data_IF_342390916845
#
_entry.id   IF_342390916845
#
_cell.length_a   1.000
_cell.length_b   1.000
_cell.length_c   1.000
_cell.angle_alpha   90.00
_cell.angle_beta   90.00
_cell.angle_gamma   90.00
#
_symmetry.space_group_name_H-M   'P 1'
#
loop_
_entity.id
_entity.type
_entity.pdbx_description
1 polymer ?
#
# COMPACT_ATOMS: atom_id res chain seq x y z
N UNK A 1 -23.89 5.05 -1.82
CA UNK A 1 -23.08 4.41 -0.87
C UNK A 1 -21.22 4.58 -1.01
N UNK A 2 -20.86 5.82 -0.37
CA UNK A 2 -19.61 6.03 -0.68
C UNK A 2 -18.75 4.74 -0.10
N UNK A 3 -18.45 3.81 -1.06
CA UNK A 3 -17.46 3.16 -0.99
C UNK A 3 -15.98 3.25 -0.50
N UNK A 4 -16.13 4.33 0.11
CA UNK A 4 -14.54 5.12 1.05
C UNK A 4 -14.11 3.75 1.48
N UNK A 5 -13.25 3.25 1.12
CA UNK A 5 -12.30 2.74 2.09
C UNK A 5 -11.75 2.51 3.50
N UNK A 6 -11.19 3.77 3.69
CA UNK A 6 -10.40 4.07 4.47
C UNK A 6 -10.94 5.33 5.08
N UNK A 7 -11.67 4.55 6.72
CA UNK A 7 -12.19 5.57 7.86
C UNK A 7 -11.14 4.97 8.89
N UNK A 8 -11.38 5.92 9.73
CA UNK A 8 -10.62 5.52 10.76
C UNK A 8 -10.72 4.46 11.57
N UNK A 9 -11.63 4.04 11.42
CA UNK A 9 -12.10 2.51 12.16
C UNK A 9 -11.32 1.29 11.06
N UNK A 10 -11.31 1.87 10.11
CA UNK A 10 -10.87 0.52 9.26
C UNK A 10 -8.85 0.22 9.30
N UNK A 11 -8.50 1.72 9.68
CA UNK A 11 -7.06 0.84 9.82
C UNK A 11 -7.16 0.57 11.96
N UNK A 12 -7.81 0.73 12.21
CA UNK A 12 -7.81 -0.36 13.41
C UNK A 12 -8.59 -1.51 13.01
N UNK A 13 -9.57 -2.15 11.91
CA UNK A 13 -9.80 -3.24 12.03
C UNK A 13 -9.19 -4.53 11.50
N UNK A 14 -9.00 -3.48 10.14
CA UNK A 14 -8.93 -4.68 8.43
C UNK A 14 -7.42 -4.31 7.99
N UNK A 15 -6.27 -3.15 8.96
CA UNK A 15 -5.48 -3.00 8.37
C UNK A 15 -4.11 -3.62 9.01
N UNK A 16 -2.61 -3.86 8.54
CA UNK A 16 -1.81 -3.68 9.13
C UNK A 16 -0.75 -2.73 9.53
N UNK A 17 0.10 -2.38 10.04
CA UNK A 17 1.12 -1.40 10.45
C UNK A 17 2.61 -2.30 9.37
N UNK A 18 3.09 -1.67 9.53
CA UNK A 18 4.79 -1.75 8.44
C UNK A 18 5.80 -1.91 9.63
N UNK A 19 5.88 -1.99 10.77
CA UNK A 19 6.80 -2.46 11.55
C UNK A 19 5.71 -2.77 13.08
N UNK A 20 6.53 -4.62 13.42
CA UNK A 20 6.32 -5.65 14.17
C UNK A 20 7.48 -5.85 14.80
N UNK A 21 8.50 -4.80 14.57
CA UNK A 21 9.87 -5.63 15.42
C UNK A 21 10.47 -6.83 14.27
N UNK A 22 10.07 -6.98 13.19
CA UNK A 22 10.77 -7.90 12.10
C UNK A 22 9.64 -7.33 10.75
N UNK A 23 10.36 -7.62 9.56
CA UNK A 23 9.85 -7.04 8.64
C UNK A 23 8.86 -8.07 7.63
N UNK A 24 8.03 -6.92 7.19
CA UNK A 24 6.95 -8.03 6.54
C UNK A 24 7.28 -9.47 5.66
N UNK A 25 8.25 -9.58 5.28
CA UNK A 25 8.66 -10.93 4.44
C UNK A 25 9.42 -11.48 5.24
N UNK A 26 8.96 -11.90 6.90
CA UNK A 26 9.12 -12.73 8.08
C UNK A 26 8.62 -14.03 7.61
N UNK A 27 8.87 -14.78 7.71
CA UNK A 27 8.12 -16.48 7.25
C UNK A 27 7.43 -16.53 8.57
N UNK A 28 7.44 -15.93 9.57
CA UNK A 28 6.60 -16.09 10.60
C UNK A 28 5.27 -15.85 10.04
N UNK A 29 5.40 -14.93 9.49
CA UNK A 29 4.01 -14.23 8.89
C UNK A 29 3.11 -14.76 7.51
N UNK A 30 4.04 -15.95 7.42
CA UNK A 30 3.66 -17.05 6.33
C UNK A 30 2.05 -17.69 6.67
N UNK A 31 2.01 -17.82 8.09
CA UNK A 31 0.72 -18.62 8.71
C UNK A 31 -0.10 -17.79 8.95
N UNK A 32 -0.39 -16.05 9.32
CA UNK A 32 -1.15 -14.91 8.82
C UNK A 32 -1.56 -14.63 7.78
N UNK A 33 -0.38 -14.57 6.59
CA UNK A 33 -1.42 -14.74 5.07
C UNK A 33 -1.76 -15.44 4.54
N UNK A 34 -1.40 -17.08 4.92
CA UNK A 34 -2.57 -18.31 5.04
C UNK A 34 -3.81 -17.95 5.37
N UNK A 35 -3.76 -17.78 6.45
CA UNK A 35 -5.15 -17.29 6.98
C UNK A 35 -6.03 -16.21 6.22
N UNK A 36 -5.24 -14.91 5.74
CA UNK A 36 -6.00 -13.97 5.56
C UNK A 36 -6.76 -14.44 3.69
N UNK A 37 -5.92 -15.43 3.49
CA UNK A 37 -5.98 -16.00 2.03
C UNK A 37 -7.35 -17.08 2.09
N UNK A 38 -7.68 -17.86 3.17
CA UNK A 38 -8.80 -18.58 3.40
C UNK A 38 -9.46 -17.96 3.97
N UNK A 39 -9.59 -17.07 4.49
CA UNK A 39 -10.77 -15.88 4.85
C UNK A 39 -10.99 -15.39 3.40
N UNK A 40 -10.86 -15.71 2.58
CA UNK A 40 -10.92 -14.51 1.36
C UNK A 40 -11.27 -12.83 1.38
N UNK A 41 -10.30 -12.31 2.10
CA UNK A 41 -10.14 -10.89 2.78
C UNK A 41 -9.18 -9.97 1.56
N UNK A 42 -9.33 -9.28 1.75
CA UNK A 42 -7.68 -8.49 1.13
C UNK A 42 -6.71 -7.65 2.66
N UNK A 43 -5.62 -7.76 2.51
CA UNK A 43 -4.84 -6.85 3.21
C UNK A 43 -4.41 -5.84 3.10
N UNK A 44 -5.20 -4.76 4.08
CA UNK A 44 -4.96 -3.20 4.33
C UNK A 44 -3.71 -3.00 4.47
N UNK A 45 -2.41 -2.36 4.08
CA UNK A 45 -1.28 -1.87 5.01
C UNK A 45 -1.38 -0.30 4.95
N UNK A 46 -1.18 0.28 6.35
CA UNK A 46 -0.71 1.41 6.75
C UNK A 46 0.56 1.99 7.44
N UNK A 47 0.59 3.01 7.30
CA UNK A 47 2.08 3.02 7.68
C UNK A 47 1.85 3.37 9.63
N UNK A 48 2.98 3.19 10.52
CA UNK A 48 2.96 3.18 11.70
C UNK A 48 3.95 4.02 12.40
N UNK A 49 4.44 4.88 11.92
CA UNK A 49 5.29 6.11 12.50
C UNK A 49 5.51 6.26 13.82
N UNK A 50 4.46 6.43 14.64
CA UNK A 50 4.79 7.08 15.92
C UNK A 50 4.19 5.65 17.34
N UNK A 51 4.00 4.36 16.72
CA UNK A 51 3.40 3.54 17.16
C UNK A 51 4.28 2.02 16.95
N UNK A 52 4.67 2.16 16.34
CA UNK A 52 5.58 0.62 15.12
C UNK A 52 6.50 0.54 16.81
N UNK A 53 7.07 -0.66 16.99
CA UNK A 53 7.76 -1.27 17.91
C UNK A 53 9.54 -0.51 18.24
N UNK A 54 9.70 0.16 17.31
CA UNK A 54 10.80 0.68 16.86
C UNK A 54 10.88 2.13 17.43
N UNK A 55 9.65 2.66 17.47
CA UNK A 55 8.91 4.39 17.39
C UNK A 55 9.90 4.77 16.17
N UNK A 56 9.57 6.42 16.53
CA UNK A 56 10.16 7.41 15.34
C UNK A 56 11.91 7.85 15.43
N UNK A 57 11.85 7.09 15.11
CA UNK A 57 14.04 6.76 14.93
C UNK A 57 14.59 8.06 14.54
N UNK A 58 14.09 9.00 14.17
CA UNK A 58 14.81 10.02 13.60
C UNK A 58 14.05 11.44 14.37
N UNK A 59 14.45 12.34 15.35
CA UNK A 59 13.91 13.22 16.04
C UNK A 59 14.21 14.33 14.83
N UNK A 60 14.32 14.32 13.39
CA UNK A 60 14.29 15.30 12.30
C UNK A 60 13.24 15.19 12.16
N UNK A 61 12.77 14.28 12.12
CA UNK A 61 11.10 13.77 11.03
C UNK A 61 10.05 14.65 12.19
N UNK A 62 10.51 14.94 13.77
CA UNK A 62 9.65 15.62 14.65
C UNK A 62 9.11 17.27 14.43
N UNK A 63 10.05 17.88 13.03
CA UNK A 63 9.22 18.99 12.73
C UNK A 63 8.96 19.26 11.59
N UNK A 64 7.90 19.92 11.29
CA UNK A 64 6.88 20.81 10.44
C UNK A 64 6.33 19.50 9.81
N UNK A 65 6.02 18.58 10.39
CA UNK A 65 5.26 16.89 10.20
C UNK A 65 5.71 16.30 9.08
N UNK A 66 7.18 15.85 9.42
CA UNK A 66 7.70 15.27 8.29
C UNK A 66 7.61 13.77 8.53
N UNK A 67 7.16 13.46 9.98
CA UNK A 67 6.52 12.41 10.27
C UNK A 67 5.67 12.24 9.73
N UNK A 68 4.53 12.38 9.33
CA UNK A 68 3.47 12.31 8.26
C UNK A 68 3.89 12.60 6.83
N UNK A 69 4.67 13.42 6.54
CA UNK A 69 5.11 13.32 5.15
C UNK A 69 5.98 12.33 4.05
N UNK A 70 7.38 12.21 5.52
CA UNK A 70 8.42 11.52 4.45
C UNK A 70 8.51 10.67 5.71
N UNK A 71 8.16 10.38 6.92
CA UNK A 71 7.52 9.07 7.80
C UNK A 71 6.82 8.06 6.75
N UNK A 72 5.90 8.57 6.82
CA UNK A 72 4.64 7.67 6.06
C UNK A 72 5.17 6.87 4.69
N UNK A 73 5.63 8.02 3.71
CA UNK A 73 6.23 7.13 2.25
C UNK A 73 7.47 6.41 2.65
N UNK A 74 7.85 6.84 3.82
CA UNK A 74 9.14 5.91 3.70
C UNK A 74 8.91 4.31 4.19
N UNK A 75 7.92 4.25 5.36
CA UNK A 75 7.26 3.15 5.65
C UNK A 75 6.71 2.37 4.47
N UNK A 76 5.96 2.74 4.12
CA UNK A 76 5.49 2.21 2.79
C UNK A 76 6.00 1.47 1.67
N UNK A 77 7.35 2.83 1.60
CA UNK A 77 8.30 2.07 1.03
C UNK A 77 8.75 0.73 1.02
N UNK A 78 9.56 0.74 2.52
CA UNK A 78 9.72 -0.48 3.06
C UNK A 78 8.74 -1.41 3.23
N UNK A 79 7.65 -1.44 3.33
CA UNK A 79 6.95 -2.39 3.16
C UNK A 79 6.68 -3.16 1.80
N UNK A 80 6.34 -2.20 0.86
CA UNK A 80 6.52 -2.87 -0.60
C UNK A 80 7.79 -3.23 -1.38
N UNK A 81 8.81 -2.67 -0.43
CA UNK A 81 10.19 -3.42 -1.30
C UNK A 81 10.08 -4.81 -0.54
N UNK A 82 9.79 -5.08 0.64
CA UNK A 82 9.95 -6.08 1.70
C UNK A 82 8.70 -7.35 1.01
N UNK A 83 7.89 -7.01 1.14
CA UNK A 83 7.36 -8.06 0.08
C UNK A 83 7.42 -8.48 -0.94
N UNK A 84 7.98 -7.55 -1.69
CA UNK A 84 8.44 -7.79 -3.64
C UNK A 84 9.72 -8.61 -3.31
N UNK A 85 10.91 -7.95 -3.12
CA UNK A 85 11.85 -8.15 -2.82
C UNK A 85 12.17 -9.73 -2.01
N UNK A 86 11.33 -9.94 -0.71
CA UNK A 86 11.15 -11.07 0.32
C UNK A 86 10.67 -11.90 -0.38
N UNK A 87 9.88 -11.83 -1.74
CA UNK A 87 8.91 -12.72 -2.09
C UNK A 87 8.01 -13.41 -1.68
N UNK A 88 7.42 -12.21 -0.91
CA UNK A 88 5.91 -12.76 -0.16
C UNK A 88 4.92 -13.17 -1.19
N UNK A 89 4.66 -11.80 -2.34
CA UNK A 89 3.47 -12.40 -3.31
C UNK A 89 3.36 -13.40 -4.07
N UNK A 90 4.62 -14.03 -4.38
CA UNK A 90 4.96 -15.41 -4.92
C UNK A 90 4.96 -16.36 -4.22
N UNK A 91 4.91 -16.91 -2.60
CA UNK A 91 4.74 -17.29 -1.76
C UNK A 91 3.44 -17.32 -1.79
N UNK A 92 2.60 -16.17 -1.44
CA UNK A 92 1.62 -16.17 -1.35
C UNK A 92 0.60 -15.68 -2.49
N UNK A 93 0.48 -16.16 -4.16
CA UNK A 93 -0.33 -15.42 -5.26
C UNK A 93 -1.74 -15.70 -4.94
N UNK A 94 -2.21 -15.98 -4.19
CA UNK A 94 -4.02 -15.12 -3.94
C UNK A 94 -3.97 -14.26 -2.94
N UNK A 95 -2.87 -13.68 -2.58
CA UNK A 95 -3.22 -13.08 -1.02
C UNK A 95 -3.13 -11.45 -2.13
N UNK A 96 -3.99 -10.93 -1.78
CA UNK A 96 -4.27 -9.67 -1.76
C UNK A 96 -4.26 -8.19 -0.86
N UNK A 97 -3.05 -7.60 -1.74
CA UNK A 97 -2.30 -6.40 -0.27
C UNK A 97 -2.67 -5.26 -1.29
N UNK A 98 -3.21 -4.42 -0.32
CA UNK A 98 -3.17 -3.01 -0.74
C UNK A 98 -2.45 -2.49 -0.23
N UNK A 99 -1.64 -1.31 -0.55
CA UNK A 99 -1.02 -0.34 0.16
C UNK A 99 -1.27 1.17 -0.08
N UNK A 100 -1.03 1.82 1.28
CA UNK A 100 -1.47 3.22 1.15
C UNK A 100 -0.73 4.15 0.63
N UNK A 101 -1.68 5.43 0.63
CA UNK A 101 -0.60 6.48 -0.76
C UNK A 101 0.23 6.26 -1.75
N UNK A 102 -0.32 5.78 -2.23
CA UNK A 102 0.22 5.14 -3.68
C UNK A 102 1.54 4.07 -3.85
N UNK A 103 1.92 3.69 -1.86
CA UNK A 103 3.00 2.86 -1.98
C UNK A 103 4.35 3.65 -1.84
N UNK A 104 4.23 5.30 -1.09
CA UNK A 104 4.79 6.05 -1.03
C UNK A 104 6.03 6.59 -1.96
N UNK A 105 7.28 6.31 -1.68
CA UNK A 105 8.36 6.53 -2.94
C UNK A 105 8.15 5.58 -3.78
N UNK A 106 7.67 3.97 -4.06
CA UNK A 106 8.20 3.03 -4.80
C UNK A 106 8.10 3.63 -6.32
N UNK A 107 6.94 4.16 -6.63
CA UNK A 107 6.95 4.78 -8.02
C UNK A 107 8.34 5.53 -8.84
N UNK A 108 9.11 6.46 -7.70
CA UNK A 108 9.64 7.46 -7.71
C UNK A 108 11.16 6.29 -7.70
N UNK A 109 11.13 4.94 -7.00
CA UNK A 109 12.30 4.40 -6.95
C UNK A 109 12.21 3.27 -7.29
N UNK A 110 11.45 3.07 -8.44
CA UNK A 110 11.48 1.71 -9.11
C UNK A 110 12.68 1.17 -9.48
N UNK A 111 13.29 1.91 -10.77
CA UNK A 111 14.07 1.27 -11.21
C UNK A 111 15.31 1.06 -10.43
N UNK A 112 15.54 2.00 -9.05
CA UNK A 112 16.39 1.37 -8.33
C UNK A 112 16.42 0.21 -8.15
N UNK A 113 15.42 0.19 -7.15
CA UNK A 113 14.58 -1.19 -6.88
C UNK A 113 15.10 -2.49 -7.42
N UNK A 114 14.80 -2.60 -8.91
CA UNK A 114 14.86 -3.62 -9.49
C UNK A 114 16.32 -3.73 -10.35
N UNK A 115 17.56 -2.27 -10.68
CA UNK A 115 18.57 -2.81 -10.13
C UNK A 115 19.27 -3.34 -9.62
N UNK A 116 19.11 -2.95 -7.54
CA UNK A 116 18.94 -3.61 -6.82
C UNK A 116 18.87 -5.17 -6.88
N UNK A 117 17.44 -5.61 -7.07
CA UNK A 117 17.17 -7.03 -7.58
C UNK A 117 18.08 -7.46 -8.36
N UNK A 118 18.32 -7.13 -9.31
CA UNK A 118 19.73 -7.74 -10.26
C UNK A 118 20.83 -7.74 -9.33
N UNK A 119 21.60 -7.04 -9.16
CA UNK A 119 22.84 -6.49 -8.11
C UNK A 119 22.31 -7.64 -7.58
N UNK A 120 21.59 -7.83 -6.34
CA UNK A 120 21.63 -9.29 -5.33
C UNK A 120 21.46 -10.24 -5.98
N UNK A 121 21.18 -10.73 -7.25
CA UNK A 121 21.11 -12.09 -8.16
C UNK A 121 19.42 -12.26 -7.35
N UNK A 122 18.85 -11.49 -7.02
CA UNK A 122 17.06 -12.27 -6.54
C UNK A 122 16.25 -13.04 -8.01
N UNK A 123 15.59 -14.10 -7.61
CA UNK A 123 14.73 -14.13 -8.84
C UNK A 123 13.45 -13.09 -9.16
N UNK A 124 13.56 -12.18 -8.18
CA UNK A 124 12.53 -10.79 -8.48
C UNK A 124 12.92 -10.10 -9.46
N UNK A 125 12.06 -10.26 -10.43
CA UNK A 125 11.90 -8.79 -11.75
C UNK A 125 10.86 -7.84 -10.55
N UNK A 126 11.69 -6.84 -9.48
CA UNK A 126 10.57 -5.78 -8.74
C UNK A 126 9.51 -5.15 -9.83
N UNK A 127 10.03 -5.01 -11.02
CA UNK A 127 8.69 -4.07 -11.81
C UNK A 127 7.93 -5.14 -11.97
N UNK A 128 7.59 -5.81 -12.28
CA UNK A 128 6.59 -6.93 -12.40
C UNK A 128 5.77 -7.32 -11.44
N UNK A 129 6.75 -7.81 -10.18
CA UNK A 129 5.99 -8.33 -9.03
C UNK A 129 5.56 -7.15 -8.38
N UNK A 130 5.68 -6.15 -8.49
CA UNK A 130 4.85 -4.79 -8.19
C UNK A 130 3.69 -4.60 -8.41
N UNK A 131 3.50 -5.51 -9.67
CA UNK A 131 1.83 -5.28 -10.02
C UNK A 131 1.31 -6.17 -9.55
N UNK A 132 1.60 -6.72 -8.69
CA UNK A 132 0.99 -8.41 -7.98
C UNK A 132 0.14 -7.27 -6.61
N UNK A 133 0.72 -6.28 -6.14
CA UNK A 133 -0.23 -5.30 -4.94
C UNK A 133 -1.31 -4.53 -5.81
N UNK A 134 -2.38 -4.23 -4.81
CA UNK A 134 -3.11 -3.47 -5.22
C UNK A 134 -2.40 -1.68 -4.11
N UNK A 135 -3.07 -0.79 -4.56
CA UNK A 135 -2.04 0.57 -4.19
C UNK A 135 -3.79 1.28 -4.03
N UNK A 136 -4.11 2.20 -3.14
CA UNK A 136 -5.04 3.48 -3.33
C UNK A 136 -4.04 4.77 -4.16
N UNK A 137 -5.65 5.50 -4.54
CA UNK A 137 -4.72 6.90 -5.36
C UNK A 137 -4.78 7.99 -4.70
N UNK A 138 -4.63 7.61 -3.21
CA UNK A 138 -4.26 8.92 -2.33
C UNK A 138 -3.30 9.65 -2.36
N UNK A 139 -3.52 10.40 -2.83
CA UNK A 139 -2.00 11.62 -3.75
C UNK A 139 -2.77 12.62 -4.59
N UNK A 140 -2.21 13.66 -4.31
CA UNK A 140 -2.97 15.09 -4.91
C UNK A 140 -2.86 14.86 -6.95
N UNK A 141 -3.64 15.37 -7.53
CA UNK A 141 -3.60 14.94 -9.08
C UNK A 141 -2.48 15.85 -9.26
N UNK A 142 -1.70 15.78 -9.81
CA UNK A 142 -0.53 15.99 -10.88
C UNK A 142 0.27 15.16 -11.17
N UNK A 143 1.72 15.27 -11.50
CA UNK A 143 3.00 14.40 -12.01
C UNK A 143 3.38 13.17 -10.90
N UNK A 144 2.90 13.10 -9.73
CA UNK A 144 3.33 12.24 -8.94
C UNK A 144 2.46 11.31 -8.99
N UNK A 145 1.25 11.48 -9.04
CA UNK A 145 0.27 11.05 -9.03
C UNK A 145 -0.04 9.88 -10.66
N UNK A 146 0.46 10.53 -11.83
CA UNK A 146 0.72 10.06 -12.89
C UNK A 146 1.74 9.53 -12.84
N UNK A 147 2.16 9.33 -11.83
CA UNK A 147 3.87 8.27 -12.52
C UNK A 147 3.15 7.45 -11.65
N UNK A 148 2.64 7.32 -10.30
CA UNK A 148 2.24 5.86 -9.44
C UNK A 148 0.95 5.67 -10.98
N UNK A 149 0.33 5.59 -11.36
CA UNK A 149 -0.43 5.32 -12.29
C UNK A 149 0.23 4.68 -13.48
N UNK A 150 0.99 5.40 -13.99
CA UNK A 150 2.05 4.23 -15.00
C UNK A 150 2.84 3.55 -14.66
N UNK A 151 2.96 3.22 -13.51
CA UNK A 151 3.65 2.65 -12.42
C UNK A 151 3.03 1.26 -12.36
N UNK A 152 2.07 1.51 -10.95
CA UNK A 152 1.41 0.15 -11.42
C UNK A 152 0.04 -0.11 -11.92
N UNK A 153 -0.49 0.44 -13.06
CA UNK A 153 -1.68 0.18 -13.97
C UNK A 153 -2.95 0.92 -13.37
N UNK A 154 -3.92 0.98 -13.73
CA UNK A 154 -5.27 1.77 -13.61
C UNK A 154 -5.94 0.57 -12.73
N UNK A 155 -5.62 -0.84 -13.26
CA UNK A 155 -6.29 -2.12 -12.74
C UNK A 155 -5.63 -2.87 -11.42
N UNK A 156 -4.68 -2.32 -10.61
CA UNK A 156 -4.15 -2.48 -9.31
C UNK A 156 -4.45 -1.06 -8.74
N UNK A 157 -5.27 0.01 -8.69
CA UNK A 157 -5.80 1.06 -7.89
C UNK A 157 -6.90 1.09 -7.60
N UNK A 158 -7.16 1.49 -6.31
CA UNK A 158 -8.63 1.68 -5.61
C UNK A 158 -8.78 3.47 -5.44
N UNK A 159 -9.62 3.81 -5.22
CA UNK A 159 -9.87 5.14 -4.48
C UNK A 159 -9.91 4.85 -3.20
N UNK A 160 -8.46 5.85 -2.32
CA UNK A 160 -8.16 6.35 -1.47
C UNK A 160 -8.72 7.72 -0.75
N UNK A 161 -9.70 7.64 0.07
CA UNK A 161 -10.00 8.98 0.69
C UNK A 161 -9.41 9.53 1.67
N UNK A 162 -8.59 8.63 2.62
CA UNK A 162 -8.43 8.41 3.55
C UNK A 162 -9.15 9.70 4.79
N UNK A 163 -10.35 9.10 4.56
CA UNK A 163 -11.22 9.69 5.75
C UNK A 163 -11.19 9.57 7.20
N UNK A 164 -11.18 10.89 7.29
CA UNK A 164 -10.37 11.44 8.94
C UNK A 164 -9.63 11.62 9.46
N UNK A 165 -8.28 11.32 8.02
CA UNK A 165 -7.13 12.37 7.93
C UNK A 165 -6.94 13.73 7.62
N UNK A 166 -5.89 14.69 7.86
CA UNK A 166 -6.12 15.73 7.55
C UNK A 166 -6.26 15.93 6.11
N UNK A 167 -5.66 15.56 5.51
CA UNK A 167 -5.75 15.67 3.72
C UNK A 167 -6.72 15.19 3.25
N UNK A 168 -8.13 14.84 4.20
CA UNK A 168 -9.05 13.91 3.34
C UNK A 168 -9.35 15.02 1.77
N UNK A 169 -9.63 14.14 0.84
CA UNK A 169 -10.45 15.09 -0.57
C UNK A 169 -11.46 15.72 -0.68
N UNK A 170 -11.89 16.95 -0.55
CA UNK A 170 -12.57 17.31 -0.60
C UNK A 170 -13.66 17.41 -1.55
N UNK A 171 -13.39 16.85 -3.04
CA UNK A 171 -14.10 16.66 -4.23
C UNK A 171 -13.38 14.93 -4.28
N UNK A 172 -14.56 14.23 -5.39
CA UNK A 172 -14.29 13.39 -6.01
C UNK A 172 -14.62 13.34 -7.13
N UNK A 173 -13.54 13.26 -8.19
CA UNK A 173 -13.29 13.05 -9.58
C UNK A 173 -13.80 12.07 -9.96
N UNK A 174 -13.94 12.52 -11.89
CA UNK A 174 -14.15 10.96 -12.66
C UNK A 174 -13.07 10.01 -12.36
N UNK A 175 -12.18 10.26 -12.68
CA UNK A 175 -11.22 9.42 -11.98
C UNK A 175 -11.07 8.80 -11.08
N UNK A 176 -11.57 8.90 -9.90
CA UNK A 176 -11.68 8.69 -8.74
C UNK A 176 -13.13 7.47 -9.08
N UNK A 177 -14.25 7.64 -9.24
CA UNK A 177 -15.48 6.93 -9.58
C UNK A 177 -15.11 6.17 -10.61
N UNK A 178 -14.01 6.11 -11.90
CA UNK A 178 -13.83 4.88 -12.36
C UNK A 178 -12.96 3.82 -11.78
N UNK A 179 -12.07 4.01 -10.37
CA UNK A 179 -11.71 2.62 -10.16
C UNK A 179 -12.66 2.18 -9.12
N UNK A 180 -13.80 2.20 -9.18
CA UNK A 180 -14.87 1.80 -8.19
C UNK A 180 -15.12 0.56 -8.72
N UNK A 181 -15.11 -0.04 -9.49
CA UNK A 181 -15.16 -1.54 -10.07
C UNK A 181 -14.34 -2.23 -9.32
N UNK A 182 -12.34 -1.58 -9.47
CA UNK A 182 -11.31 -2.43 -8.60
C UNK A 182 -11.30 -2.53 -6.93
N UNK A 183 -12.11 -1.20 -6.34
CA UNK A 183 -12.48 -1.47 -4.76
C UNK A 183 -13.40 -2.29 -4.92
N UNK A 184 -14.39 -2.71 -5.48
CA UNK A 184 -15.52 -3.88 -5.60
C UNK A 184 -15.25 -5.19 -5.33
N UNK A 185 -14.50 -5.66 -6.33
CA UNK A 185 -13.79 -6.83 -6.60
C UNK A 185 -12.24 -7.14 -5.69
N UNK A 186 -11.76 -5.96 -5.30
CA UNK A 186 -10.46 -6.16 -4.09
C UNK A 186 -11.58 -6.40 -2.48
N UNK A 187 -12.70 -5.83 -2.47
CA UNK A 187 -13.15 -6.35 -1.44
C UNK A 187 -14.40 -6.95 -1.83
N UNK A 188 -14.43 -7.86 -2.48
CA UNK A 188 -15.52 -9.16 -2.90
C UNK A 188 -16.95 -8.36 -2.52
N UNK A 189 -17.20 -7.36 -3.15
CA UNK A 189 -18.44 -6.72 -2.80
C UNK A 189 -19.38 -7.29 -3.93
N UNK A 190 -20.72 -7.60 -4.41
CA UNK A 190 -20.98 -7.42 -5.33
C UNK A 190 -21.47 -6.31 -5.77
N UNK A 191 -21.35 -6.53 -7.33
CA UNK A 191 -21.42 -5.37 -8.13
C UNK A 191 -23.32 -4.69 -7.93
N UNK A 192 -23.21 -3.61 -7.91
CA UNK A 192 -24.13 -2.93 -7.77
C UNK A 192 -24.09 -1.87 -9.12
N UNK A 193 -24.87 -1.83 -9.76
CA UNK A 193 -25.36 -1.06 -10.75
C UNK A 193 -25.77 0.36 -10.10
N UNK A 194 -25.14 1.31 -10.41
CA UNK A 194 -25.20 2.51 -9.91
C UNK A 194 -25.88 3.41 -11.27
#
# INVERSE_FOLDING_TARGET
>A
IDVSLVGSEMCIRDSIGTDYGFSLDDPKLDVFYQTVIDLDVPLLIHPATNNGIHGAADERLSRFGLDLILGYAYEETIAVASLVLGGVMKRHPKLDVCVSHGGGAIAFLKQRFESMATFLGTESTFCEDLKLLWFDSHLEEGPAHDLVVSTVGLDRMVFGTNFGGWDTPTVVTDFDRGLTPNAMQLLRLPWIEM
#
